data_IF_206349387992
#
_entry.id   IF_206349387992
#
_cell.length_a   1.000
_cell.length_b   1.000
_cell.length_c   1.000
_cell.angle_alpha   90.00
_cell.angle_beta   90.00
_cell.angle_gamma   90.00
#
_symmetry.space_group_name_H-M   'P 1'
#
loop_
_entity.id
_entity.type
_entity.pdbx_description
1 polymer ?
#
# COMPACT_ATOMS: atom_id res chain seq x y z
N UNK A 1 0.24 9.37 18.01
CA UNK A 1 1.12 10.34 17.56
C UNK A 1 0.61 11.12 16.22
N UNK A 2 1.18 12.31 16.33
CA UNK A 2 0.67 13.15 15.32
C UNK A 2 1.38 13.06 13.97
N UNK A 3 0.76 12.41 12.94
CA UNK A 3 1.08 11.81 11.11
C UNK A 3 1.28 13.74 10.68
N UNK A 4 2.90 14.02 10.79
CA UNK A 4 3.23 15.09 10.14
C UNK A 4 4.55 14.85 9.87
N UNK A 5 5.49 16.01 8.60
CA UNK A 5 6.91 15.76 8.36
C UNK A 5 7.63 15.83 9.36
N UNK A 6 8.62 14.91 9.17
CA UNK A 6 9.56 14.67 10.30
C UNK A 6 9.48 13.87 10.92
N UNK A 7 8.06 13.56 11.59
CA UNK A 7 7.27 12.84 12.66
C UNK A 7 8.03 11.23 12.68
N UNK A 8 8.82 10.52 13.93
CA UNK A 8 9.13 9.30 13.72
C UNK A 8 7.89 8.31 14.06
N UNK A 9 8.21 6.99 12.86
CA UNK A 9 6.97 6.22 13.46
C UNK A 9 7.90 4.97 14.05
N UNK A 10 9.45 4.83 13.67
CA UNK A 10 10.25 4.19 14.50
C UNK A 10 11.46 4.60 13.81
N UNK A 11 12.19 3.87 14.81
CA UNK A 11 14.04 4.11 14.69
C UNK A 11 14.49 4.19 12.86
N UNK A 12 14.08 3.86 12.38
CA UNK A 12 14.21 3.98 11.01
C UNK A 12 13.41 4.34 10.14
N UNK A 13 11.70 5.43 10.49
CA UNK A 13 11.21 5.34 9.70
C UNK A 13 10.62 6.75 9.73
N UNK A 14 10.95 8.15 8.69
CA UNK A 14 10.90 9.39 9.14
C UNK A 14 9.78 9.73 8.11
N UNK A 15 8.01 10.09 8.77
CA UNK A 15 7.32 10.77 7.10
C UNK A 15 8.11 12.31 6.83
N UNK A 16 7.79 12.05 5.78
CA UNK A 16 8.53 13.36 4.40
C UNK A 16 7.13 14.22 4.14
N UNK A 17 6.34 13.40 3.58
CA UNK A 17 5.48 13.85 2.74
C UNK A 17 4.11 12.98 2.68
N UNK A 18 2.85 13.97 3.07
CA UNK A 18 1.26 13.06 3.18
C UNK A 18 0.81 13.43 1.15
N UNK A 19 0.48 11.57 1.37
CA UNK A 19 0.25 12.04 -0.20
C UNK A 19 -1.33 11.45 -0.10
N UNK A 20 -1.76 11.79 -1.12
CA UNK A 20 -3.66 12.16 -1.30
C UNK A 20 -4.07 10.71 -0.64
N UNK A 21 -5.10 10.75 0.50
CA UNK A 21 -5.14 9.50 0.66
C UNK A 21 -6.59 8.54 0.76
N UNK A 22 -6.66 7.39 0.59
CA UNK A 22 -7.70 6.54 0.37
C UNK A 22 -8.54 6.42 1.70
N UNK A 23 -10.06 5.64 1.49
CA UNK A 23 -10.96 6.19 2.41
C UNK A 23 -10.32 5.00 3.59
N UNK A 24 -9.72 4.10 3.98
CA UNK A 24 -9.12 3.65 5.15
C UNK A 24 -7.79 4.21 5.74
N UNK A 25 -7.53 5.35 5.65
CA UNK A 25 -6.73 5.82 6.25
C UNK A 25 -5.70 6.80 5.65
N UNK A 26 -4.38 7.36 5.91
CA UNK A 26 -3.51 8.00 5.58
C UNK A 26 -2.46 7.54 4.93
N UNK A 27 -1.79 7.58 4.02
CA UNK A 27 -0.39 7.57 3.07
C UNK A 27 0.13 8.62 2.79
N UNK A 28 1.78 8.09 3.31
CA UNK A 28 2.52 8.75 3.31
C UNK A 28 3.90 8.49 2.09
N UNK A 29 4.70 9.22 2.21
CA UNK A 29 6.08 8.88 1.12
C UNK A 29 7.05 9.32 2.78
N UNK A 30 7.65 8.39 3.49
CA UNK A 30 9.01 8.49 4.09
C UNK A 30 10.29 8.17 4.14
N UNK A 31 11.31 8.80 4.61
CA UNK A 31 12.73 8.01 4.63
C UNK A 31 12.64 6.67 5.59
N UNK A 32 13.46 5.97 4.93
CA UNK A 32 13.80 4.45 5.41
C UNK A 32 15.19 4.38 5.98
N UNK A 33 15.70 4.86 6.76
CA UNK A 33 17.04 4.91 7.27
C UNK A 33 18.07 3.34 7.34
N UNK A 34 17.68 2.32 7.56
CA UNK A 34 17.60 0.79 7.21
C UNK A 34 17.98 0.49 5.55
N UNK A 35 17.26 1.56 4.78
CA UNK A 35 17.20 0.54 3.31
C UNK A 35 18.09 1.58 3.06
N UNK A 36 18.19 2.99 3.31
CA UNK A 36 19.04 4.39 2.09
C UNK A 36 18.14 4.71 0.90
N UNK A 37 16.57 4.45 1.10
CA UNK A 37 15.83 5.13 0.51
C UNK A 37 14.57 5.45 0.79
N UNK A 38 13.55 6.19 -0.18
CA UNK A 38 11.98 6.26 0.28
C UNK A 38 11.14 5.39 0.14
N UNK A 39 10.55 5.12 1.31
CA UNK A 39 9.12 3.98 1.07
C UNK A 39 7.81 5.33 1.34
N UNK A 40 6.66 4.04 0.95
CA UNK A 40 5.58 4.52 1.14
C UNK A 40 4.82 3.73 2.52
N UNK A 41 3.80 4.66 3.32
CA UNK A 41 3.75 3.95 4.92
C UNK A 41 2.76 4.22 4.74
N UNK A 42 1.39 3.45 5.02
CA UNK A 42 0.18 3.74 5.45
C UNK A 42 -0.26 3.02 6.42
N UNK A 43 -0.74 3.94 6.89
CA UNK A 43 -1.78 4.21 8.43
C UNK A 43 -2.94 3.68 8.03
N UNK A 44 -3.39 2.51 9.00
CA UNK A 44 -5.07 2.27 8.80
C UNK A 44 -5.61 3.05 10.02
N UNK A 45 -6.96 3.91 9.77
CA UNK A 45 -8.03 4.09 10.48
C UNK A 45 -8.64 3.04 10.89
N UNK A 46 -8.65 2.64 11.96
CA UNK A 46 -9.57 1.18 12.88
C UNK A 46 -10.64 2.30 12.78
N UNK A 47 -11.12 3.42 13.51
CA UNK A 47 -12.18 3.82 13.81
C UNK A 47 -12.10 3.58 15.34
N UNK A 48 -13.97 3.08 15.69
CA UNK A 48 -14.45 2.90 16.80
C UNK A 48 -14.68 1.48 16.69
N UNK A 49 -14.15 0.57 15.87
CA UNK A 49 -14.25 -0.40 15.52
C UNK A 49 -14.07 -1.34 16.88
N UNK A 50 -15.35 -2.55 17.01
CA UNK A 50 -15.98 -3.41 18.45
C UNK A 50 -14.85 -3.89 19.14
N UNK A 51 -14.04 -4.14 18.10
CA UNK A 51 -12.64 -5.10 18.64
C UNK A 51 -11.27 -4.76 17.95
N UNK A 52 -10.98 -3.68 18.69
CA UNK A 52 -9.54 -2.99 17.69
C UNK A 52 -8.92 -4.13 17.86
N UNK A 53 -8.91 -5.13 18.96
CA UNK A 53 -7.69 -6.28 18.83
C UNK A 53 -8.24 -7.76 17.55
N UNK A 54 -9.56 -7.72 17.20
CA UNK A 54 -9.66 -8.84 15.97
C UNK A 54 -8.88 -7.77 14.66
N UNK A 55 -9.55 -6.64 14.62
CA UNK A 55 -8.89 -5.90 13.51
C UNK A 55 -7.68 -5.60 13.16
N UNK A 56 -6.80 -6.09 14.17
CA UNK A 56 -5.31 -5.43 14.25
C UNK A 56 -4.73 -6.76 14.08
N UNK A 57 -5.08 -8.10 14.42
CA UNK A 57 -5.02 -9.51 13.90
C UNK A 57 -5.13 -9.73 12.76
N UNK A 58 -6.19 -9.62 11.67
CA UNK A 58 -7.35 -9.38 10.71
C UNK A 58 -5.90 -8.66 9.83
N UNK A 59 -5.55 -7.40 10.39
CA UNK A 59 -4.62 -7.10 9.39
C UNK A 59 -3.05 -7.26 9.71
N UNK A 60 -3.01 -8.11 10.36
CA UNK A 60 -1.20 -8.95 10.13
C UNK A 60 -1.57 -10.01 9.14
N UNK A 61 -2.56 -10.25 9.28
CA UNK A 61 -2.73 -11.63 8.56
C UNK A 61 -2.80 -11.26 7.00
N UNK A 62 -3.59 -10.20 7.00
CA UNK A 62 -3.78 -9.97 5.59
C UNK A 62 -2.72 -8.91 4.76
N UNK A 63 -1.63 -8.33 5.79
CA UNK A 63 -0.28 -8.03 5.29
C UNK A 63 0.62 -8.93 4.99
N UNK A 64 0.75 -10.00 6.43
CA UNK A 64 1.35 -10.82 5.87
C UNK A 64 1.19 -11.98 4.36
N UNK A 65 -0.22 -12.12 4.34
CA UNK A 65 -0.82 -12.90 3.01
C UNK A 65 -0.03 -11.39 1.68
N UNK A 66 -0.09 -10.61 1.80
CA UNK A 66 0.06 -9.52 0.94
C UNK A 66 1.35 -9.69 0.66
N UNK A 67 2.53 -9.63 1.67
CA UNK A 67 4.03 -9.58 1.65
C UNK A 67 4.52 -10.97 0.71
N UNK A 68 3.83 -12.22 1.05
CA UNK A 68 4.08 -13.47 0.50
C UNK A 68 4.38 -13.95 -0.77
N UNK A 69 3.05 -12.83 -1.74
CA UNK A 69 3.05 -12.45 -3.51
C UNK A 69 4.52 -11.91 -3.20
N UNK A 70 5.33 -12.68 -4.17
CA UNK A 70 6.38 -11.58 -5.31
C UNK A 70 6.10 -11.99 -6.76
N UNK A 71 6.32 -10.97 -7.04
CA UNK A 71 6.14 -10.56 -8.70
C UNK A 71 6.38 -8.98 -8.78
N UNK A 72 7.19 -8.87 -9.98
CA UNK A 72 7.35 -7.70 -10.62
C UNK A 72 6.04 -6.48 -10.72
N UNK A 73 4.81 -7.27 -10.69
CA UNK A 73 3.69 -6.64 -10.95
C UNK A 73 2.87 -6.48 -9.54
N UNK A 74 3.63 -6.86 -8.32
CA UNK A 74 3.32 -6.36 -7.20
C UNK A 74 3.84 -5.21 -5.97
N UNK A 75 3.12 -4.43 -5.80
CA UNK A 75 3.99 -3.80 -4.68
C UNK A 75 4.56 -4.73 -3.79
N UNK A 76 5.97 -4.29 -3.45
CA UNK A 76 7.10 -4.83 -2.37
C UNK A 76 6.25 -4.75 -1.05
N UNK A 77 6.34 -5.10 -0.35
CA UNK A 77 6.03 -5.18 1.54
C UNK A 77 7.26 -5.26 1.98
N UNK A 78 7.85 -4.07 2.57
CA UNK A 78 8.59 -4.78 3.71
C UNK A 78 8.46 -4.47 5.09
N UNK A 79 7.59 -3.41 5.45
CA UNK A 79 7.30 -4.17 7.11
C UNK A 79 5.54 -3.72 7.18
N UNK A 80 5.14 -4.30 8.66
CA UNK A 80 4.11 -3.35 8.97
C UNK A 80 4.39 -3.80 10.24
N UNK A 81 3.49 -2.79 10.95
CA UNK A 81 3.61 -2.78 12.76
C UNK A 81 2.14 -1.67 13.03
N UNK A 82 2.61 -1.84 14.67
CA UNK A 82 1.66 -0.88 15.22
C UNK A 82 3.00 0.60 15.82
N UNK A 83 1.77 2.16 15.92
CA UNK A 83 2.93 2.91 16.65
C UNK A 83 2.81 2.56 18.06
N UNK A 84 3.56 3.89 18.94
CA UNK A 84 3.21 3.86 20.05
C UNK A 84 2.41 3.94 20.61
N UNK A 85 1.17 4.32 19.39
CA UNK A 85 -0.28 4.74 20.22
C UNK A 85 -0.94 4.11 19.08
N UNK A 86 -0.70 2.64 19.14
CA UNK A 86 -1.24 1.16 18.63
C UNK A 86 -2.31 1.73 16.97
N UNK A 87 -1.30 2.73 16.35
CA UNK A 87 -1.96 3.22 14.96
C UNK A 87 -1.41 2.24 14.19
N UNK A 88 -2.32 1.11 13.56
CA UNK A 88 -1.45 0.60 12.45
C UNK A 88 -0.94 0.91 11.45
N UNK A 89 0.28 0.61 10.43
CA UNK A 89 0.73 1.15 9.57
C UNK A 89 1.29 -0.09 8.64
N UNK A 90 1.24 0.14 7.40
CA UNK A 90 2.24 -1.22 6.41
C UNK A 90 3.25 -0.06 5.56
N UNK A 91 4.46 -0.66 5.37
CA UNK A 91 5.91 0.02 4.88
C UNK A 91 5.68 -0.91 3.73
N UNK A 92 5.79 0.05 2.40
CA UNK A 92 5.85 -0.28 1.15
C UNK A 92 6.76 0.11 -0.26
N UNK A 93 7.09 -0.33 -1.20
CA UNK A 93 7.47 0.16 -1.90
C UNK A 93 7.21 1.73 -2.91
N UNK A 94 7.68 2.18 -2.87
CA UNK A 94 7.58 3.42 -3.44
C UNK A 94 7.42 3.56 -5.09
N UNK A 95 6.83 3.83 -5.62
CA UNK A 95 6.52 3.34 -7.07
C UNK A 95 6.29 4.83 -7.93
N UNK A 96 7.04 4.71 -8.60
CA UNK A 96 7.47 5.77 -10.13
C UNK A 96 7.03 5.83 -10.76
N UNK A 97 5.51 6.94 -10.78
CA UNK A 97 4.79 6.71 -11.84
C UNK A 97 3.59 7.98 -11.57
N UNK A 98 2.29 7.45 -12.32
CA UNK A 98 0.88 7.94 -12.06
C UNK A 98 -0.01 6.75 -11.99
N UNK A 99 -1.11 6.65 -11.20
CA UNK A 99 -2.09 5.74 -10.85
C UNK A 99 -2.83 5.88 -12.33
N UNK A 100 -3.50 4.53 -12.27
CA UNK A 100 -4.06 4.66 -13.72
C UNK A 100 -5.59 5.22 -13.90
N UNK A 101 -5.94 5.50 -12.61
CA UNK A 101 -7.08 6.11 -12.61
C UNK A 101 -7.00 7.77 -13.08
N UNK A 102 -5.59 7.93 -12.59
CA UNK A 102 -5.06 9.33 -12.68
C UNK A 102 -5.05 9.54 -14.96
N UNK A 103 -4.68 8.66 -15.40
CA UNK A 103 -4.11 8.65 -16.68
C UNK A 103 -5.66 8.64 -17.25
N UNK A 104 -6.70 7.72 -16.99
CA UNK A 104 -7.94 7.30 -17.62
C UNK A 104 -8.71 8.43 -17.51
N UNK A 105 -8.67 9.46 -16.42
CA UNK A 105 -9.30 10.89 -16.29
C UNK A 105 -8.84 11.83 -17.32
N UNK A 106 -7.31 12.10 -17.46
CA UNK A 106 -6.45 13.22 -18.56
C UNK A 106 -6.60 12.32 -20.10
N UNK A 107 -6.92 11.15 -20.37
CA UNK A 107 -7.46 10.92 -21.57
C UNK A 107 -8.54 10.78 -21.87
N UNK A 108 -9.07 9.86 -20.71
CA UNK A 108 -10.57 9.45 -21.00
C UNK A 108 -11.30 7.70 -21.65
N UNK A 109 -10.38 7.55 -22.15
CA UNK A 109 -9.94 5.96 -23.08
C UNK A 109 -8.26 6.02 -23.59
N UNK A 110 -7.84 4.82 -22.94
CA UNK A 110 -6.83 4.41 -23.92
C UNK A 110 -7.08 3.18 -25.46
N UNK A 111 -5.82 3.59 -25.69
CA UNK A 111 -5.35 2.49 -26.62
C UNK A 111 -5.67 1.12 -26.55
N UNK A 112 -5.83 0.17 -27.66
CA UNK A 112 -5.60 -1.37 -27.47
C UNK A 112 -4.25 -1.66 -27.25
N UNK A 113 -3.49 -0.63 -27.44
CA UNK A 113 -1.99 -0.68 -27.46
C UNK A 113 -1.25 -0.52 -26.23
N UNK A 114 -1.90 0.23 -25.77
CA UNK A 114 -1.66 0.87 -24.32
C UNK A 114 -2.51 -0.27 -23.19
N UNK A 115 -3.36 -0.42 -23.42
CA UNK A 115 -5.04 -1.35 -22.64
C UNK A 115 -4.12 -2.94 -22.44
N UNK A 116 -3.98 -3.58 -23.66
CA UNK A 116 -3.21 -4.98 -23.69
C UNK A 116 -2.00 -5.00 -22.26
N UNK A 117 -0.99 -4.59 -22.55
CA UNK A 117 0.06 -4.63 -21.49
C UNK A 117 -0.49 -4.58 -20.18
N UNK A 118 -1.13 -3.47 -19.88
CA UNK A 118 -1.64 -2.98 -18.41
C UNK A 118 -2.62 -4.35 -17.79
N UNK A 119 -3.02 -4.65 -18.51
CA UNK A 119 -4.33 -5.39 -18.27
C UNK A 119 -3.31 -7.15 -18.07
N UNK A 120 -2.78 -7.26 -19.13
CA UNK A 120 -1.93 -8.41 -18.77
C UNK A 120 -0.72 -8.23 -17.65
N UNK A 121 0.13 -7.22 -17.33
CA UNK A 121 0.76 -7.12 -15.83
C UNK A 121 -0.08 -7.17 -14.63
N UNK A 122 -1.76 -7.12 -14.72
CA UNK A 122 -2.22 -7.23 -13.65
C UNK A 122 -2.91 -8.37 -13.72
N UNK A 123 -2.80 -9.26 -14.46
CA UNK A 123 -3.43 -10.85 -14.49
C UNK A 123 -2.33 -11.74 -13.64
N UNK A 124 -1.41 -11.49 -14.52
CA UNK A 124 0.00 -11.95 -14.09
C UNK A 124 0.32 -12.04 -12.25
N UNK A 125 0.22 -10.70 -11.72
CA UNK A 125 -0.07 -9.90 -10.43
C UNK A 125 -1.13 -11.12 -9.71
N UNK A 126 -2.33 -11.06 -10.33
CA UNK A 126 -3.42 -11.52 -9.52
C UNK A 126 -3.41 -13.33 -10.13
N UNK A 127 -2.37 -13.59 -10.78
CA UNK A 127 -2.39 -15.31 -10.88
C UNK A 127 -1.53 -15.52 -9.84
N UNK A 128 -0.50 -15.04 -9.71
CA UNK A 128 0.18 -15.49 -8.60
C UNK A 128 0.10 -15.14 -7.30
N UNK A 129 -0.82 -14.18 -6.84
CA UNK A 129 -1.82 -13.86 -5.62
C UNK A 129 -2.33 -15.31 -5.35
N UNK A 130 -3.25 -15.44 -6.69
CA UNK A 130 -4.11 -16.83 -6.32
C UNK A 130 -3.74 -17.87 -6.39
N UNK A 131 -2.48 -18.21 -6.84
CA UNK A 131 -1.64 -20.00 -6.68
C UNK A 131 -1.27 -19.78 -5.05
N UNK A 132 -1.28 -18.67 -4.16
CA UNK A 132 -0.87 -18.38 -2.89
C UNK A 132 -1.63 -18.00 -2.07
N UNK A 133 -3.52 -18.29 -3.10
CA UNK A 133 -4.51 -18.65 -1.79
C UNK A 133 -5.10 -16.70 -1.49
N UNK A 134 -4.50 -16.14 -2.38
CA UNK A 134 -4.36 -14.57 -2.13
C UNK A 134 -5.83 -13.86 -2.70
N UNK A 135 -6.72 -13.33 -2.00
CA UNK A 135 -7.58 -12.65 -2.94
C UNK A 135 -7.58 -10.84 -2.66
N UNK A 136 -7.20 -10.32 -3.88
CA UNK A 136 -7.03 -8.75 -3.10
C UNK A 136 -8.61 -8.20 -3.32
N UNK A 137 -9.75 -8.83 -3.40
CA UNK A 137 -10.98 -8.01 -3.17
C UNK A 137 -11.44 -6.73 -3.50
N UNK A 138 -10.42 -5.94 -3.79
CA UNK A 138 -10.45 -4.41 -4.55
C UNK A 138 -9.91 -3.94 -6.08
N UNK A 139 -10.13 -4.77 -6.14
CA UNK A 139 -9.15 -4.74 -7.82
C UNK A 139 -9.94 -3.08 -8.59
N UNK A 140 -9.64 -2.33 -8.71
CA UNK A 140 -9.87 -0.79 -9.51
C UNK A 140 -8.85 0.04 -10.12
N UNK A 141 -8.88 1.15 -11.19
CA UNK A 141 -7.54 1.68 -11.40
C UNK A 141 -7.04 2.57 -10.23
N UNK A 142 -7.72 2.67 -9.37
CA UNK A 142 -6.91 3.48 -8.18
C UNK A 142 -5.61 2.52 -7.60
N UNK A 143 -5.45 1.33 -7.91
CA UNK A 143 -5.04 0.31 -7.23
C UNK A 143 -3.68 0.07 -8.28
#
# INVERSE_FOLDING_TARGET
MKLEPGAQVNDRITLVERLEGGAMGSVWIADHAGLGTQVVVKFLDLGDLPSQDQSVKRFAIEARAAASVKSPHVVQMFDYGLTDDDTPFIVMERLAGEPLQAKLKREGRLSLAETVPIISQACRALTVAHELGVIHRDIKPGN
#
